data_IF_671506177778
#
_entry.id   IF_671506177778
#
_cell.length_a   1.000
_cell.length_b   1.000
_cell.length_c   1.000
_cell.angle_alpha   90.00
_cell.angle_beta   90.00
_cell.angle_gamma   90.00
#
_symmetry.space_group_name_H-M   'P 1'
#
loop_
_entity.id
_entity.type
_entity.pdbx_description
1 polymer ?
#
# COMPACT_ATOMS: atom_id res chain seq x y z
N UNK A 1 51.34 -40.10 -7.42
CA UNK A 1 51.93 -39.03 -6.98
C UNK A 1 51.61 -37.33 -7.01
N UNK A 2 51.78 -36.92 -6.22
CA UNK A 2 51.19 -35.34 -5.87
C UNK A 2 49.94 -34.96 -6.49
N UNK A 3 48.88 -34.56 -6.34
CA UNK A 3 48.26 -33.99 -4.90
C UNK A 3 49.10 -32.43 -5.12
N UNK A 4 47.73 -31.55 -5.55
CA UNK A 4 48.04 -30.28 -4.32
C UNK A 4 46.09 -29.57 -5.59
N UNK A 5 45.59 -29.61 -3.92
CA UNK A 5 44.20 -29.17 -4.11
C UNK A 5 44.09 -27.68 -3.87
N UNK A 6 43.68 -26.56 -4.36
CA UNK A 6 43.20 -25.34 -4.02
C UNK A 6 41.97 -24.96 -4.05
N UNK A 7 41.03 -25.06 -3.31
CA UNK A 7 39.15 -24.59 -3.34
C UNK A 7 39.56 -23.01 -2.59
N UNK A 8 39.13 -22.30 -3.19
CA UNK A 8 38.44 -20.98 -2.39
C UNK A 8 37.19 -21.10 -2.49
N UNK A 9 36.40 -21.04 -1.12
CA UNK A 9 35.07 -20.40 -0.86
C UNK A 9 35.11 -18.78 -0.26
N UNK A 10 34.49 -18.14 -0.71
CA UNK A 10 34.44 -16.56 0.39
C UNK A 10 32.97 -16.37 0.30
N UNK A 11 32.42 -17.12 1.49
CA UNK A 11 30.96 -16.57 2.27
C UNK A 11 31.84 -15.88 3.35
N UNK A 12 30.98 -14.40 3.63
CA UNK A 12 31.28 -13.59 4.33
C UNK A 12 30.51 -13.85 5.10
N UNK A 13 30.47 -14.43 6.44
CA UNK A 13 29.94 -14.58 7.69
C UNK A 13 29.68 -13.34 8.41
N UNK A 14 29.05 -12.79 9.47
CA UNK A 14 29.42 -11.66 10.27
C UNK A 14 28.41 -11.92 11.27
N UNK A 15 28.41 -12.56 12.49
CA UNK A 15 27.82 -12.05 13.78
C UNK A 15 28.62 -11.34 14.38
N UNK A 16 27.73 -10.82 14.96
CA UNK A 16 28.02 -9.89 16.37
C UNK A 16 28.78 -9.56 17.49
N UNK A 17 28.87 -8.46 17.53
CA UNK A 17 29.43 -7.94 18.95
C UNK A 17 28.39 -6.99 19.52
N UNK A 18 28.37 -6.76 21.02
CA UNK A 18 26.98 -5.62 21.43
C UNK A 18 28.61 -5.01 22.33
N UNK A 19 28.24 -3.74 22.07
CA UNK A 19 28.88 -2.46 23.75
C UNK A 19 27.70 -1.91 23.13
N UNK A 20 27.45 -1.34 24.53
CA UNK A 20 26.54 -0.04 24.95
C UNK A 20 27.92 1.18 24.75
N UNK A 21 27.14 2.26 24.27
CA UNK A 21 27.68 3.43 24.52
C UNK A 21 26.29 4.48 24.61
N UNK A 22 26.18 4.82 26.11
CA UNK A 22 25.52 5.66 26.57
C UNK A 22 25.46 7.18 25.99
N UNK A 23 24.82 8.16 24.91
CA UNK A 23 25.00 9.22 24.82
C UNK A 23 23.76 10.07 25.11
N UNK A 24 23.80 11.32 25.95
CA UNK A 24 23.02 12.31 26.65
C UNK A 24 22.51 13.25 25.01
N UNK A 25 21.19 13.40 25.54
CA UNK A 25 20.55 14.48 24.78
C UNK A 25 20.30 15.40 25.93
N UNK A 26 21.27 16.42 25.86
CA UNK A 26 20.65 17.73 26.60
C UNK A 26 19.34 18.26 26.11
N UNK A 27 18.66 18.66 27.37
CA UNK A 27 17.46 19.31 27.07
C UNK A 27 17.68 20.97 27.38
N UNK A 28 17.64 21.86 26.11
CA UNK A 28 17.75 22.99 25.77
C UNK A 28 17.09 23.82 24.89
N UNK A 29 15.44 24.21 25.89
CA UNK A 29 15.02 25.73 25.68
C UNK A 29 14.10 25.86 26.42
N UNK A 30 13.64 25.90 27.74
CA UNK A 30 13.34 27.81 28.12
C UNK A 30 11.57 27.21 28.01
N UNK A 31 11.03 26.92 29.37
CA UNK A 31 9.90 27.67 29.46
C UNK A 31 10.10 27.83 30.90
N UNK A 32 10.40 29.23 31.61
CA UNK A 32 10.06 29.59 33.32
C UNK A 32 8.79 29.24 33.61
N UNK A 33 9.21 28.41 35.16
CA UNK A 33 8.02 28.49 35.98
C UNK A 33 7.52 29.65 36.67
N UNK A 34 6.71 30.31 37.40
CA UNK A 34 6.35 31.29 38.21
C UNK A 34 5.24 30.19 39.21
N UNK A 35 5.90 30.08 40.37
CA UNK A 35 5.63 29.27 41.55
C UNK A 35 4.35 30.02 42.37
N UNK A 36 3.31 29.45 42.54
CA UNK A 36 2.00 29.86 43.24
C UNK A 36 1.81 27.99 43.54
N UNK A 37 1.86 28.21 44.72
CA UNK A 37 1.97 26.62 45.65
C UNK A 37 0.07 27.11 46.55
N UNK A 38 -0.45 26.85 46.28
CA UNK A 38 -1.60 26.51 47.85
C UNK A 38 -2.60 25.52 47.11
N UNK A 39 -2.71 24.53 47.92
CA UNK A 39 -4.23 23.98 48.23
C UNK A 39 -4.99 23.12 46.95
N UNK A 40 -4.65 21.96 47.30
CA UNK A 40 -6.22 20.81 47.51
C UNK A 40 -6.78 20.46 46.07
N UNK A 41 -6.15 20.18 44.91
CA UNK A 41 -7.41 19.77 43.81
C UNK A 41 -6.91 18.76 42.92
N UNK A 42 -7.82 17.96 43.06
CA UNK A 42 -7.79 16.74 41.56
C UNK A 42 -6.63 17.29 41.05
N UNK A 43 -5.39 16.72 40.58
CA UNK A 43 -4.53 16.69 39.05
C UNK A 43 -5.59 16.94 38.03
N UNK A 44 -5.77 18.10 37.19
CA UNK A 44 -6.71 18.22 36.62
C UNK A 44 -5.20 17.78 35.61
N UNK A 45 -5.86 16.52 34.47
CA UNK A 45 -5.17 15.82 33.86
C UNK A 45 -4.12 17.02 32.79
N UNK A 46 -2.84 17.04 33.41
CA UNK A 46 -1.59 18.15 32.47
C UNK A 46 -1.71 16.95 31.68
N UNK A 47 -2.01 17.45 30.13
CA UNK A 47 -1.32 16.72 28.74
C UNK A 47 -0.26 16.60 29.22
N UNK A 48 0.03 15.28 29.64
CA UNK A 48 1.79 15.00 29.64
C UNK A 48 1.69 14.13 28.75
N UNK A 49 2.76 15.20 27.82
CA UNK A 49 2.90 14.25 26.28
C UNK A 49 4.32 13.11 26.03
N UNK A 50 4.20 12.45 27.04
CA UNK A 50 5.00 11.14 27.55
C UNK A 50 4.82 10.13 26.89
N UNK A 51 5.22 8.99 25.94
CA UNK A 51 4.93 7.82 25.55
C UNK A 51 5.31 7.13 26.88
N UNK A 52 4.74 6.33 27.13
CA UNK A 52 4.92 5.30 28.78
C UNK A 52 4.64 3.95 27.89
N UNK A 53 3.22 3.75 27.71
CA UNK A 53 2.83 2.64 27.61
C UNK A 53 3.49 2.15 26.35
N UNK A 54 3.18 3.24 25.34
CA UNK A 54 3.19 2.81 24.13
C UNK A 54 5.24 2.26 23.50
N UNK A 55 5.68 3.15 25.32
CA UNK A 55 7.42 2.91 24.84
C UNK A 55 7.37 1.35 25.37
N UNK A 56 6.75 0.90 26.92
CA UNK A 56 7.23 0.10 27.78
C UNK A 56 6.34 -1.15 27.09
N UNK A 57 5.21 -1.05 26.95
CA UNK A 57 4.31 -2.30 26.35
C UNK A 57 3.70 -2.82 27.28
N UNK A 58 2.65 -2.71 28.05
CA UNK A 58 1.64 -4.03 28.36
C UNK A 58 0.38 -3.37 28.96
N UNK A 59 -0.50 -4.70 28.49
CA UNK A 59 -1.97 -3.76 28.43
C UNK A 59 -2.89 -5.81 28.14
N UNK A 60 -3.90 -6.33 28.87
CA UNK A 60 -4.52 -7.21 29.27
C UNK A 60 -3.87 -7.84 30.37
N UNK A 61 -4.49 -8.69 31.29
CA UNK A 61 -4.07 -9.52 32.90
C UNK A 61 -3.47 -8.35 33.70
N UNK A 62 -3.31 -8.96 35.00
CA UNK A 62 -2.54 -7.95 35.93
C UNK A 62 -0.99 -8.31 35.78
N UNK A 63 -0.31 -7.46 35.67
CA UNK A 63 1.31 -7.99 35.99
C UNK A 63 1.76 -6.73 36.68
N UNK A 64 2.32 -7.61 37.56
CA UNK A 64 3.04 -6.23 38.79
C UNK A 64 4.16 -5.99 38.16
N UNK A 65 4.87 -6.77 37.14
CA UNK A 65 6.19 -6.15 36.37
C UNK A 65 5.94 -4.95 35.10
N UNK A 66 4.75 -4.57 35.10
CA UNK A 66 4.05 -3.99 34.26
C UNK A 66 4.05 -2.47 34.38
N UNK A 67 5.44 -1.54 34.90
CA UNK A 67 5.62 -0.53 35.53
C UNK A 67 6.85 0.42 35.09
N UNK A 68 6.45 1.45 35.17
CA UNK A 68 7.41 2.84 34.61
C UNK A 68 7.36 3.57 35.67
N UNK A 69 8.23 4.64 35.59
CA UNK A 69 8.46 6.00 36.08
C UNK A 69 7.98 6.92 35.42
N UNK A 70 6.91 7.83 36.21
CA UNK A 70 6.64 8.40 35.88
C UNK A 70 6.72 10.31 36.25
N UNK A 71 8.22 10.85 35.77
CA UNK A 71 9.40 11.36 36.20
C UNK A 71 8.37 12.92 36.60
N UNK A 72 7.20 13.16 36.16
CA UNK A 72 6.34 14.55 36.56
C UNK A 72 5.55 14.93 37.85
N UNK A 73 5.22 13.22 37.92
CA UNK A 73 4.72 13.41 39.73
C UNK A 73 5.78 12.30 40.49
N UNK A 74 6.81 12.42 40.43
CA UNK A 74 7.77 11.61 40.91
C UNK A 74 7.40 10.21 41.55
N UNK A 75 6.45 9.50 40.40
CA UNK A 75 5.61 7.90 41.51
C UNK A 75 5.84 7.74 40.13
N UNK A 76 5.77 6.34 40.30
CA UNK A 76 5.82 4.97 39.28
C UNK A 76 4.34 4.84 38.73
N UNK A 77 3.65 4.64 37.75
CA UNK A 77 2.58 4.38 36.56
C UNK A 77 2.78 3.07 35.47
N UNK A 78 1.54 2.28 36.46
CA UNK A 78 1.24 1.34 35.40
C UNK A 78 0.48 1.26 34.04
N UNK A 79 1.01 -0.09 33.34
CA UNK A 79 -0.26 0.10 32.08
C UNK A 79 -0.48 -1.30 31.95
N UNK A 80 -0.71 -1.69 32.73
CA UNK A 80 -1.35 -3.25 32.96
C UNK A 80 -3.26 -3.07 33.19
N UNK A 81 -4.35 -3.47 33.55
CA UNK A 81 -5.22 -3.71 33.49
C UNK A 81 -5.86 -3.11 34.52
N UNK A 82 -5.20 -3.87 35.54
CA UNK A 82 -5.35 -3.64 37.21
C UNK A 82 -5.01 -1.95 37.86
N UNK A 83 -4.24 -1.60 36.69
CA UNK A 83 -4.43 0.38 36.64
C UNK A 83 -5.44 1.06 36.86
N UNK A 84 -6.78 0.64 36.52
CA UNK A 84 -8.25 0.74 36.47
C UNK A 84 -8.57 0.87 37.90
N UNK A 85 -8.53 1.46 38.93
CA UNK A 85 -9.24 1.61 40.23
C UNK A 85 -9.48 2.86 40.69
N UNK A 86 -10.27 3.38 41.91
CA UNK A 86 -10.52 4.59 41.88
C UNK A 86 -9.57 5.79 42.46
N UNK A 87 -8.46 5.33 42.72
CA UNK A 87 -7.02 6.30 42.56
C UNK A 87 -6.72 5.29 41.39
N UNK A 88 -6.46 5.70 39.71
CA UNK A 88 -5.84 5.39 39.16
C UNK A 88 -4.27 5.69 38.74
N UNK A 89 -3.66 5.05 39.02
CA UNK A 89 -2.08 4.77 38.74
C UNK A 89 -1.89 3.97 37.37
N UNK A 90 -2.78 4.54 36.39
CA UNK A 90 -2.51 4.44 34.98
C UNK A 90 -0.97 4.93 34.65
N UNK A 91 -0.62 5.26 34.13
CA UNK A 91 -0.02 5.76 33.27
C UNK A 91 -0.40 6.95 32.03
N UNK A 92 -0.44 8.03 32.35
CA UNK A 92 -0.51 8.85 31.20
C UNK A 92 -1.37 8.70 29.54
N UNK A 93 -0.98 7.54 29.04
CA UNK A 93 -1.22 7.34 27.98
C UNK A 93 -1.57 5.81 27.83
N UNK A 94 -1.82 5.26 29.29
CA UNK A 94 -3.00 3.97 29.15
C UNK A 94 -3.95 4.15 28.63
N UNK A 95 -4.81 4.88 28.19
CA UNK A 95 -6.06 4.94 28.26
C UNK A 95 -5.71 5.18 26.35
N UNK A 96 -5.46 5.70 26.02
CA UNK A 96 -5.27 6.08 24.38
C UNK A 96 -4.71 4.97 23.63
N UNK A 97 -3.37 4.42 24.36
CA UNK A 97 -3.01 3.05 23.85
C UNK A 97 -3.69 1.38 24.30
N UNK A 98 -3.91 1.46 25.78
CA UNK A 98 -4.75 -0.25 25.73
C UNK A 98 -6.17 -0.12 25.80
N UNK A 99 -6.77 1.37 25.63
CA UNK A 99 -8.08 1.20 25.29
C UNK A 99 -8.75 1.81 23.86
N UNK A 100 -8.12 2.66 22.89
CA UNK A 100 -8.13 2.90 22.33
C UNK A 100 -8.88 2.22 20.88
N UNK A 101 -8.88 0.78 21.29
CA UNK A 101 -9.35 0.07 20.28
C UNK A 101 -10.09 -1.21 20.68
N UNK A 102 -11.34 -0.32 21.73
CA UNK A 102 -12.41 -1.10 21.95
C UNK A 102 -13.95 -0.77 22.16
N UNK A 103 -14.06 0.40 21.46
CA UNK A 103 -15.01 1.57 21.05
C UNK A 103 -15.12 1.57 20.01
N UNK A 104 -15.27 0.50 18.91
CA UNK A 104 -15.90 0.92 17.66
C UNK A 104 -17.02 0.34 17.67
N UNK A 105 -17.84 1.12 16.91
CA UNK A 105 -19.51 0.25 17.06
C UNK A 105 -18.98 -1.06 15.82
N UNK A 106 -19.56 -1.68 15.73
CA UNK A 106 -18.90 -3.01 15.09
C UNK A 106 -18.99 -2.71 13.74
N UNK A 107 -17.29 -2.57 13.43
CA UNK A 107 -16.98 -2.64 12.34
C UNK A 107 -17.62 -3.80 11.20
N UNK A 108 -18.88 -3.42 10.35
CA UNK A 108 -19.48 -4.26 9.22
C UNK A 108 -18.92 -3.89 7.99
N UNK A 109 -17.65 -3.29 8.12
CA UNK A 109 -16.84 -2.82 6.81
C UNK A 109 -15.87 -3.30 6.73
N UNK A 110 -14.97 -4.00 5.95
CA UNK A 110 -13.21 -4.14 5.95
C UNK A 110 -13.46 -2.90 5.83
N UNK A 111 -12.08 -2.58 6.45
CA UNK A 111 -11.01 -1.21 5.81
C UNK A 111 -10.11 -0.86 4.71
N UNK A 112 -10.45 -1.85 4.00
CA UNK A 112 -9.59 -2.01 2.62
C UNK A 112 -11.02 -1.60 1.34
N UNK A 113 -10.93 -0.32 1.18
CA UNK A 113 -11.77 -0.26 -0.02
C UNK A 113 -11.28 -1.45 -0.99
N UNK A 114 -12.45 -2.06 -1.31
CA UNK A 114 -12.12 -2.90 -2.60
C UNK A 114 -12.15 -2.65 -3.73
N UNK A 115 -11.05 -2.42 -4.58
CA UNK A 115 -11.17 -1.58 -5.62
C UNK A 115 -9.83 -1.56 -6.50
N UNK A 116 -9.93 -1.13 -7.17
CA UNK A 116 -8.69 -1.10 -8.72
C UNK A 116 -7.79 -0.10 -8.58
N UNK A 117 -6.79 0.37 -8.56
CA UNK A 117 -5.67 1.28 -9.02
C UNK A 117 -5.68 1.40 -10.75
N UNK A 118 -5.70 2.17 -11.38
CA UNK A 118 -5.31 2.81 -12.61
C UNK A 118 -5.06 4.31 -13.13
N UNK A 119 -4.13 4.40 -13.88
CA UNK A 119 -3.75 5.40 -14.18
C UNK A 119 -3.78 6.93 -13.00
N UNK A 120 -3.31 6.16 -11.98
CA UNK A 120 -3.64 7.12 -10.76
C UNK A 120 -4.95 7.54 -9.67
N UNK A 121 -6.02 6.89 -10.42
CA UNK A 121 -7.20 7.01 -10.11
C UNK A 121 -7.67 5.35 -9.19
N UNK A 122 -8.60 5.60 -8.14
CA UNK A 122 -9.30 4.57 -7.55
C UNK A 122 -10.55 4.46 -8.35
N UNK A 123 -11.01 3.35 -8.36
CA UNK A 123 -12.27 2.35 -8.86
C UNK A 123 -12.68 1.43 -7.91
N UNK A 124 -14.26 1.81 -7.69
CA UNK A 124 -14.66 0.71 -6.57
C UNK A 124 -14.47 -0.41 -7.28
N UNK A 125 -14.94 -1.89 -6.26
CA UNK A 125 -15.26 -3.11 -6.74
C UNK A 125 -15.91 -3.02 -7.77
N UNK A 126 -15.80 -4.38 -8.90
CA UNK A 126 -16.95 -4.20 -10.19
C UNK A 126 -16.86 -2.68 -10.95
N UNK A 127 -16.66 -1.69 -10.77
CA UNK A 127 -16.23 -1.05 -11.88
C UNK A 127 -15.33 -1.59 -13.33
N UNK A 128 -16.44 -1.07 -14.06
CA UNK A 128 -15.98 -1.23 -15.70
C UNK A 128 -15.67 -0.15 -16.14
N UNK A 129 -14.22 -0.44 -16.93
CA UNK A 129 -13.86 0.75 -18.15
C UNK A 129 -13.67 -0.32 -19.21
N UNK A 130 -13.62 0.80 -20.64
CA UNK A 130 -13.60 0.48 -21.56
C UNK A 130 -11.74 0.96 -22.54
N UNK A 131 -10.76 -0.44 -22.39
CA UNK A 131 -9.41 -0.12 -22.96
C UNK A 131 -9.65 -0.33 -24.33
N UNK A 132 -9.54 0.68 -25.20
CA UNK A 132 -9.80 0.48 -27.14
C UNK A 132 -10.78 -0.65 -26.87
N UNK A 133 -10.33 -1.70 -27.46
CA UNK A 133 -12.10 -2.65 -27.82
C UNK A 133 -11.70 -3.56 -26.61
N UNK A 134 -10.70 -3.70 -25.47
CA UNK A 134 -11.30 -4.64 -24.64
C UNK A 134 -11.95 -3.93 -23.36
N UNK A 135 -12.89 -4.31 -22.56
CA UNK A 135 -13.84 -4.55 -21.94
C UNK A 135 -12.63 -4.95 -20.46
N UNK A 136 -13.00 -3.97 -19.64
CA UNK A 136 -12.13 -4.85 -17.97
C UNK A 136 -13.09 -4.00 -16.83
N UNK A 137 -13.03 -5.20 -16.12
CA UNK A 137 -13.74 -5.55 -14.97
C UNK A 137 -12.74 -5.05 -13.35
N UNK A 138 -12.96 -4.35 -12.52
CA UNK A 138 -12.53 -4.48 -11.11
C UNK A 138 -12.91 -5.51 -10.57
N UNK A 139 -12.10 -6.51 -10.08
CA UNK A 139 -12.14 -7.86 -9.23
C UNK A 139 -11.21 -8.25 -8.15
N UNK A 140 -11.53 -7.71 -6.59
CA UNK A 140 -10.11 -8.37 -6.17
C UNK A 140 -9.01 -7.47 -6.20
N UNK A 141 -8.99 -6.17 -6.13
CA UNK A 141 -7.97 -5.28 -6.26
C UNK A 141 -6.99 -5.05 -7.93
N UNK A 142 -7.75 -6.42 -8.81
CA UNK A 142 -7.01 -6.68 -9.86
C UNK A 142 -8.20 -6.19 -11.34
N UNK A 143 -7.20 -6.00 -12.30
CA UNK A 143 -8.59 -5.70 -14.00
C UNK A 143 -8.23 -6.55 -14.67
N UNK A 144 -9.38 -7.15 -14.48
CA UNK A 144 -10.18 -8.56 -15.54
C UNK A 144 -10.49 -7.82 -16.59
N UNK A 145 -9.71 -8.40 -18.14
CA UNK A 145 -9.94 -7.30 -18.95
C UNK A 145 -9.82 -8.35 -20.05
N UNK A 146 -10.97 -8.28 -21.36
CA UNK A 146 -11.14 -9.07 -22.21
C UNK A 146 -10.06 -9.16 -22.76
N UNK A 147 -9.55 -9.88 -23.79
CA UNK A 147 -8.20 -10.21 -24.86
C UNK A 147 -8.44 -10.44 -26.03
N UNK A 148 -8.97 -9.18 -26.89
CA UNK A 148 -9.40 -9.14 -27.92
C UNK A 148 -8.78 -8.28 -28.58
N UNK A 149 -8.18 -8.92 -29.60
CA UNK A 149 -7.08 -7.50 -30.85
C UNK A 149 -7.60 -7.06 -31.29
N UNK A 150 -7.17 -5.82 -30.68
CA UNK A 150 -8.47 -4.60 -31.60
C UNK A 150 -7.78 -3.75 -33.03
N UNK A 151 -8.98 -3.94 -33.69
CA UNK A 151 -8.15 -3.17 -35.17
C UNK A 151 -6.78 -2.06 -35.50
N UNK A 152 -6.89 -1.48 -33.99
CA UNK A 152 -5.59 -0.18 -33.74
C UNK A 152 -5.56 -0.77 -32.80
N UNK A 153 -3.83 -1.05 -32.95
CA UNK A 153 -3.23 -1.03 -31.74
C UNK A 153 -2.06 0.10 -31.33
N UNK A 154 -1.92 0.16 -30.80
CA UNK A 154 -0.84 1.85 -30.68
C UNK A 154 0.97 0.64 -30.47
N UNK A 155 1.02 -0.63 -30.29
CA UNK A 155 2.42 -1.02 -30.27
C UNK A 155 2.71 -1.26 -31.39
N UNK A 156 1.75 -2.02 -32.46
CA UNK A 156 2.11 -2.16 -33.28
C UNK A 156 2.67 -0.90 -34.64
N UNK A 157 1.38 0.49 -34.64
CA UNK A 157 1.62 1.79 -34.62
C UNK A 157 3.28 2.31 -35.11
N UNK A 158 3.14 2.25 -33.44
CA UNK A 158 5.27 2.05 -33.05
C UNK A 158 5.96 1.28 -33.30
N UNK A 159 5.57 0.17 -33.53
CA UNK A 159 6.72 -0.82 -34.35
C UNK A 159 7.14 -0.29 -35.91
N UNK A 160 5.90 -0.26 -36.47
CA UNK A 160 6.29 0.44 -38.19
C UNK A 160 6.68 1.50 -38.31
N UNK A 161 6.36 2.32 -37.59
CA UNK A 161 6.93 3.77 -37.43
C UNK A 161 8.75 3.94 -36.80
N UNK A 162 8.96 3.32 -36.02
CA UNK A 162 10.44 2.69 -35.94
C UNK A 162 11.03 1.83 -37.21
N UNK A 163 10.68 1.67 -38.52
CA UNK A 163 11.48 1.24 -39.48
C UNK A 163 11.39 2.38 -40.25
N UNK A 164 12.60 2.30 -41.31
CA UNK A 164 12.39 3.64 -42.55
C UNK A 164 11.43 2.77 -44.03
N UNK A 165 10.46 3.16 -44.13
CA UNK A 165 9.54 2.09 -45.23
C UNK A 165 9.14 3.33 -46.18
N UNK A 166 9.68 4.69 -46.10
CA UNK A 166 9.06 6.16 -46.85
C UNK A 166 7.48 6.10 -46.24
N UNK A 167 6.84 6.03 -45.40
CA UNK A 167 5.67 5.65 -45.15
C UNK A 167 5.71 5.88 -43.48
N UNK A 168 4.20 6.55 -42.47
CA UNK A 168 4.38 6.24 -41.38
C UNK A 168 3.06 5.84 -41.19
N UNK A 169 2.53 4.93 -40.05
CA UNK A 169 1.22 4.81 -39.88
C UNK A 169 0.60 5.61 -38.23
N UNK A 170 -0.52 5.21 -38.76
CA UNK A 170 -1.18 6.70 -37.23
C UNK A 170 -2.25 5.95 -37.28
N UNK A 171 -2.58 6.72 -36.11
CA UNK A 171 -3.69 6.26 -35.23
C UNK A 171 -4.97 6.83 -35.91
N UNK A 172 -5.89 5.56 -36.79
CA UNK A 172 -7.19 6.48 -37.28
C UNK A 172 -8.36 6.29 -35.89
N UNK A 173 -8.58 7.39 -35.21
CA UNK A 173 -9.55 7.34 -34.82
C UNK A 173 -10.90 7.02 -34.38
N UNK A 174 -11.25 7.04 -35.28
CA UNK A 174 -12.86 6.27 -36.43
C UNK A 174 -13.24 4.89 -35.97
N UNK A 175 -11.95 3.80 -36.15
CA UNK A 175 -11.49 2.87 -35.37
C UNK A 175 -11.29 2.13 -34.46
N UNK A 176 -11.24 3.34 -33.35
CA UNK A 176 -10.86 3.03 -32.34
C UNK A 176 -11.91 2.48 -31.42
N UNK A 177 -11.57 1.70 -30.38
CA UNK A 177 -12.84 0.51 -29.65
C UNK A 177 -13.36 -0.40 -30.60
N UNK A 178 -12.99 -0.65 -31.98
CA UNK A 178 -13.44 -1.96 -32.79
C UNK A 178 -12.77 -2.85 -32.49
N UNK A 179 -12.60 -4.19 -32.68
CA UNK A 179 -11.96 -5.50 -32.52
C UNK A 179 -11.50 -5.49 -33.94
N UNK A 180 -10.54 -6.27 -34.05
CA UNK A 180 -10.33 -6.81 -35.59
C UNK A 180 -10.85 -7.54 -36.82
N UNK A 181 -11.40 -8.45 -35.78
CA UNK A 181 -12.89 -9.23 -35.98
C UNK A 181 -14.02 -8.32 -37.22
N UNK A 182 -14.46 -7.29 -35.89
CA UNK A 182 -15.18 -6.39 -36.69
C UNK A 182 -14.85 -5.36 -37.81
N UNK A 183 -13.52 -5.13 -37.61
CA UNK A 183 -13.02 -4.62 -38.65
C UNK A 183 -12.72 -5.00 -40.43
N UNK A 184 -12.99 -6.72 -40.11
CA UNK A 184 -12.91 -7.54 -41.25
C UNK A 184 -14.20 -7.41 -41.75
N UNK A 185 -15.08 -7.70 -40.96
CA UNK A 185 -16.38 -7.97 -41.30
C UNK A 185 -17.21 -7.00 -41.66
N UNK A 186 -17.24 -5.61 -41.31
CA UNK A 186 -17.84 -4.43 -41.56
C UNK A 186 -16.88 -3.20 -42.12
N UNK A 187 -15.23 -3.66 -41.96
CA UNK A 187 -14.60 -1.94 -42.76
C UNK A 187 -13.80 -2.73 -43.84
N UNK A 188 -13.37 -4.18 -43.77
CA UNK A 188 -12.46 -4.17 -45.27
C UNK A 188 -13.13 -4.47 -46.07
N UNK A 189 -14.70 -5.05 -46.58
CA UNK A 189 -15.32 -4.93 -47.38
C UNK A 189 -14.86 -5.43 -48.71
N UNK A 190 -14.32 -7.50 -47.85
CA UNK A 190 -14.00 -8.41 -48.66
C UNK A 190 -15.26 -9.33 -48.09
N UNK A 191 -15.77 -9.30 -48.45
CA UNK A 191 -16.58 -10.82 -48.86
C UNK A 191 -15.83 -11.14 -49.73
N UNK A 192 -15.77 -12.85 -49.15
CA UNK A 192 -15.10 -13.80 -50.12
C UNK A 192 -15.82 -13.82 -51.31
N UNK A 193 -15.01 -13.54 -52.43
CA UNK A 193 -15.64 -13.14 -53.57
C UNK A 193 -16.31 -14.90 -53.95
N UNK A 194 -17.33 -14.36 -54.78
CA UNK A 194 -18.44 -15.33 -55.25
C UNK A 194 -17.50 -16.95 -55.78
N UNK A 195 -17.54 -18.09 -55.85
CA UNK A 195 -17.30 -18.79 -56.27
C UNK A 195 -17.22 -18.58 -58.07
N UNK A 196 -18.18 -18.08 -58.62
CA UNK A 196 -18.21 -17.69 -59.89
C UNK A 196 -16.35 -16.79 -60.34
N UNK A 197 -16.65 -15.85 -59.69
CA UNK A 197 -15.60 -14.61 -59.78
C UNK A 197 -14.53 -15.44 -59.53
N UNK A 198 -14.02 -16.63 -58.09
CA UNK A 198 -13.14 -17.37 -58.49
C UNK A 198 -12.49 -18.38 -59.44
N UNK A 199 -13.64 -18.43 -60.36
CA UNK A 199 -13.36 -19.62 -61.51
C UNK A 199 -13.08 -18.97 -62.64
N UNK A 200 -13.21 -17.58 -62.84
CA UNK A 200 -12.95 -16.71 -64.38
C UNK A 200 -11.20 -16.95 -64.34
N UNK A 201 -11.18 -17.73 -65.67
CA UNK A 201 -9.83 -17.37 -66.46
C UNK A 201 -9.66 -16.42 -67.16
N UNK A 202 -8.42 -15.94 -67.05
CA UNK A 202 -8.21 -14.84 -68.31
C UNK A 202 -8.75 -15.07 -69.38
N UNK A 203 -8.93 -13.89 -70.22
CA UNK A 203 -9.02 -13.82 -71.63
C UNK A 203 -8.03 -13.06 -72.66
N UNK A 204 -7.66 -14.34 -73.13
CA UNK A 204 -6.25 -14.67 -74.27
C UNK A 204 -7.44 -13.79 -75.00
#
# INVERSE_FOLDING_TARGET
>A
MRVWISVAVQVEIWMEKQSLSQREVDPGADFTWNHTILEGTRFKRAIFKGQYCRSFGCCEDRDDGCVTEFYEANALCYCDKFCERENSDCCPDYKSFCLEEKEWPPHTTPWYPEGCFRDGQHYEEGSAIKENCNSCTCSGQQWKCSQHVCLVEPELIDHVNKGDYGWTAQNYSQFWGMTLEEGFKYRLGTLPPSPMLLSMNEVT
#
